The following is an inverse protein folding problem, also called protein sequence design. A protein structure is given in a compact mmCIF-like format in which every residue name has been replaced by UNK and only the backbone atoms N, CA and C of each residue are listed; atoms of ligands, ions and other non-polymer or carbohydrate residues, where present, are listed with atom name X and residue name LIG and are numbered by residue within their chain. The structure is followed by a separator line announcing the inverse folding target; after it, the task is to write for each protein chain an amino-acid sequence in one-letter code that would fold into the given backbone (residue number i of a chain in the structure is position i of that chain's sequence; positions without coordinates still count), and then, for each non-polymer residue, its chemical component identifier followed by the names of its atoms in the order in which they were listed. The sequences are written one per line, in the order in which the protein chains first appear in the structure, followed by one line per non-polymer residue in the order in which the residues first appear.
data_IF_627418639162
#
_entry.id   IF_627418639162
#
_cell.length_a   1.000
_cell.length_b   1.000
_cell.length_c   1.000
_cell.angle_alpha   90.00
_cell.angle_beta   90.00
_cell.angle_gamma   90.00
#
_symmetry.space_group_name_H-M   'P 1'
#
loop_
_entity.id
_entity.type
_entity.pdbx_description
1 polymer ?
#
# COMPACT_ATOMS: atom_id res chain seq x y z
N UNK A 1 20.30 1.42 -17.48
CA UNK A 1 19.68 2.36 -16.38
C UNK A 1 18.28 1.79 -15.50
N UNK A 2 17.54 1.05 -16.55
CA UNK A 2 16.40 0.11 -16.05
C UNK A 2 16.33 -0.88 -14.98
N UNK A 3 17.80 -1.32 -14.86
CA UNK A 3 18.01 -2.77 -13.71
C UNK A 3 19.20 -2.12 -12.83
N UNK A 4 19.46 -0.93 -12.96
CA UNK A 4 20.73 -0.47 -12.33
C UNK A 4 20.15 0.23 -11.12
N UNK A 5 18.89 1.51 -11.60
CA UNK A 5 18.47 1.95 -10.63
C UNK A 5 17.61 1.49 -9.92
N UNK A 6 16.86 0.22 -9.65
CA UNK A 6 16.34 0.00 -8.29
C UNK A 6 17.28 -0.54 -7.66
N UNK A 7 18.49 -0.95 -8.42
CA UNK A 7 18.98 -1.51 -7.10
C UNK A 7 19.80 -0.58 -6.53
N UNK A 8 20.24 0.40 -7.33
CA UNK A 8 21.36 1.33 -6.13
C UNK A 8 20.28 2.05 -5.04
N UNK A 9 19.02 2.54 -6.01
CA UNK A 9 18.06 3.42 -4.92
C UNK A 9 17.86 2.45 -3.55
N UNK A 10 17.84 0.93 -3.45
CA UNK A 10 17.36 -0.08 -2.37
C UNK A 10 18.79 0.07 -1.76
N UNK A 11 19.85 0.08 -2.01
CA UNK A 11 21.33 0.01 -1.12
C UNK A 11 21.35 1.81 -0.59
N UNK A 12 20.88 2.44 -1.49
CA UNK A 12 21.06 4.02 -0.83
C UNK A 12 19.47 4.30 0.19
N UNK A 13 18.41 3.63 0.02
CA UNK A 13 17.31 3.81 0.60
C UNK A 13 17.40 2.70 2.20
N UNK A 14 18.20 1.62 2.02
CA UNK A 14 18.61 0.71 3.17
C UNK A 14 19.62 1.49 3.83
N UNK A 15 20.47 2.38 3.11
CA UNK A 15 22.11 2.94 4.08
C UNK A 15 20.81 4.70 4.94
N UNK A 16 20.01 4.93 4.19
CA UNK A 16 19.47 6.08 4.72
C UNK A 16 18.78 6.06 5.48
N UNK A 17 17.60 4.50 5.47
CA UNK A 17 16.93 4.10 6.87
C UNK A 17 17.26 3.64 7.69
N UNK A 18 18.45 3.32 7.89
CA UNK A 18 19.57 2.75 8.69
C UNK A 18 20.33 3.71 9.35
N UNK A 19 20.96 4.76 8.60
CA UNK A 19 22.18 5.75 9.52
C UNK A 19 21.55 7.29 9.56
N UNK A 20 20.43 7.24 8.75
CA UNK A 20 20.11 8.59 8.56
C UNK A 20 18.29 9.10 9.13
N UNK A 21 17.49 8.22 8.91
CA UNK A 21 16.42 8.21 9.61
C UNK A 21 16.13 7.80 10.74
N UNK A 22 15.51 8.18 11.51
CA UNK A 22 15.62 8.13 12.82
C UNK A 22 14.29 6.61 12.66
N UNK A 23 14.56 5.62 13.23
CA UNK A 23 14.16 4.53 13.35
C UNK A 23 12.42 4.52 14.01
N UNK A 24 12.23 5.98 14.65
CA UNK A 24 10.65 6.37 15.12
C UNK A 24 10.27 6.44 13.49
N UNK A 25 10.33 7.47 12.16
CA UNK A 25 9.69 8.10 11.59
C UNK A 25 9.05 7.39 10.28
N UNK A 26 9.78 5.80 10.72
CA UNK A 26 9.29 4.69 9.83
C UNK A 26 8.80 3.44 10.46
N UNK A 27 8.54 3.52 11.72
CA UNK A 27 7.91 2.60 12.44
C UNK A 27 5.93 2.48 11.92
N UNK A 28 5.62 3.73 11.52
CA UNK A 28 4.10 3.62 12.44
C UNK A 28 3.30 4.53 11.44
N UNK A 29 2.55 4.18 10.28
CA UNK A 29 1.53 4.89 9.59
C UNK A 29 0.27 5.00 10.70
N UNK A 30 -0.77 6.21 10.68
CA UNK A 30 -1.86 6.57 11.28
C UNK A 30 -2.88 6.61 10.37
N UNK A 31 -3.93 6.62 10.77
CA UNK A 31 -5.33 6.79 9.90
C UNK A 31 -5.21 6.70 8.80
N UNK A 32 -4.89 4.96 8.42
CA UNK A 32 -5.09 4.86 6.97
C UNK A 32 -6.09 4.70 6.91
N UNK A 33 -6.80 5.11 5.46
CA UNK A 33 -7.94 4.83 4.32
C UNK A 33 -7.28 4.47 3.23
N UNK A 34 -7.59 3.06 2.37
CA UNK A 34 -7.99 2.50 1.37
C UNK A 34 -9.00 1.81 0.76
N UNK A 35 -9.10 2.10 -0.60
CA UNK A 35 -9.98 1.53 -0.90
C UNK A 35 -9.43 -0.28 -1.59
N UNK A 36 -9.72 -1.05 -1.74
CA UNK A 36 -9.67 -2.40 -2.15
C UNK A 36 -9.89 -2.46 -3.62
N UNK A 37 -11.20 -2.24 -3.89
CA UNK A 37 -11.62 -3.00 -5.04
C UNK A 37 -12.85 -1.18 -5.05
N UNK A 38 -14.09 -1.48 -5.72
CA UNK A 38 -14.84 -0.52 -5.79
C UNK A 38 -16.07 -0.34 -5.05
N UNK A 39 -16.09 -1.55 -4.10
CA UNK A 39 -17.46 -1.51 -2.97
C UNK A 39 -16.51 -1.79 -2.19
N UNK A 40 -15.15 -1.81 -1.41
CA UNK A 40 -14.34 -2.40 -0.34
C UNK A 40 -13.58 -1.44 0.15
N UNK A 41 -13.88 -0.94 1.17
CA UNK A 41 -13.22 -0.13 1.65
C UNK A 41 -12.57 -0.50 3.56
N UNK A 42 -11.68 -0.46 3.30
CA UNK A 42 -10.44 -0.39 4.36
C UNK A 42 -10.39 0.75 5.58
N UNK A 43 -9.96 0.95 6.66
CA UNK A 43 -9.70 1.69 7.38
C UNK A 43 -8.80 0.95 8.56
N UNK A 44 -7.63 1.69 9.03
CA UNK A 44 -6.63 1.34 10.10
C UNK A 44 -6.44 2.10 10.78
N UNK A 45 -6.16 2.61 12.32
CA UNK A 45 -5.63 3.35 13.14
C UNK A 45 -4.36 3.24 13.14
N UNK A 46 -3.81 2.41 13.46
CA UNK A 46 -2.00 2.11 13.51
C UNK A 46 -1.61 0.88 12.25
N UNK A 47 -0.86 1.25 11.50
CA UNK A 47 -0.22 0.00 11.13
C UNK A 47 1.57 0.34 11.78
N UNK A 48 2.43 -0.72 12.17
CA UNK A 48 3.35 -1.06 12.34
C UNK A 48 4.32 -2.14 11.76
N UNK A 49 5.07 -1.38 10.58
CA UNK A 49 5.99 -1.92 9.68
C UNK A 49 6.74 -2.92 10.44
N UNK A 50 7.20 -3.09 11.23
CA UNK A 50 8.37 -3.86 11.86
C UNK A 50 7.92 -5.64 12.07
N UNK A 51 6.34 -5.05 13.01
CA UNK A 51 5.99 -6.35 13.56
C UNK A 51 4.73 -6.58 12.36
N UNK A 52 4.78 -6.05 11.55
CA UNK A 52 3.59 -6.22 10.21
C UNK A 52 1.82 -6.10 10.84
N UNK A 53 1.94 -5.65 11.67
CA UNK A 53 0.79 -5.77 12.65
C UNK A 53 -0.45 -4.44 12.65
N UNK A 54 -1.71 -4.53 12.05
CA UNK A 54 -1.88 -3.47 11.93
C UNK A 54 -3.36 -3.00 13.75
N UNK A 55 -3.82 -2.08 14.20
CA UNK A 55 -4.59 -1.82 15.27
C UNK A 55 -5.95 -1.42 14.48
N UNK A 56 -7.03 -1.55 15.34
CA UNK A 56 -8.45 -0.61 14.70
C UNK A 56 -8.71 -1.20 13.83
N UNK A 57 -8.79 -2.54 13.10
CA UNK A 57 -8.94 -2.69 11.30
C UNK A 57 -10.08 -2.33 11.43
N UNK A 58 -10.82 -1.83 10.30
CA UNK A 58 -12.09 -1.79 10.07
C UNK A 58 -12.26 -2.00 7.87
N UNK A 59 -13.38 -2.94 8.11
CA UNK A 59 -13.74 -3.37 6.81
C UNK A 59 -14.93 -3.13 6.44
N UNK A 60 -15.43 -2.26 5.40
CA UNK A 60 -16.94 -1.91 5.19
C UNK A 60 -16.91 -2.64 3.47
N UNK A 61 -17.92 -3.00 3.49
CA UNK A 61 -18.16 -4.15 1.63
C UNK A 61 -19.56 -3.08 1.54
N UNK A 62 -20.20 -2.34 0.61
CA UNK A 62 -20.85 -2.35 -0.35
C UNK A 62 -21.76 -2.94 -1.29
N UNK A 63 -22.70 -2.26 -1.67
CA UNK A 63 -23.55 -2.83 -3.04
C UNK A 63 -24.22 -1.87 -3.37
N UNK A 64 -23.82 -1.23 -4.50
CA UNK A 64 -25.04 0.23 -4.64
C UNK A 64 -25.02 1.19 -3.79
N UNK A 65 -24.07 1.42 -2.79
CA UNK A 65 -23.99 2.51 -1.93
C UNK A 65 -24.67 2.13 -0.69
N UNK A 66 -25.52 0.91 -0.38
CA UNK A 66 -25.64 0.13 0.73
C UNK A 66 -24.67 -0.47 1.47
N UNK A 67 -24.55 -0.54 2.73
CA UNK A 67 -23.72 -1.45 3.51
C UNK A 67 -23.89 -2.66 3.33
N UNK A 68 -23.36 -3.16 3.20
CA UNK A 68 -23.84 -4.63 3.38
C UNK A 68 -23.07 -5.55 4.34
N UNK A 69 -21.75 -5.26 4.42
CA UNK A 69 -20.91 -5.83 5.44
C UNK A 69 -19.93 -5.15 5.98
N UNK A 70 -19.81 -5.08 7.59
CA UNK A 70 -19.08 -4.37 8.26
C UNK A 70 -18.08 -5.69 8.93
N UNK A 71 -16.85 -5.46 9.13
CA UNK A 71 -15.79 -6.25 9.91
C UNK A 71 -15.55 -5.16 10.85
N UNK A 72 -15.01 -5.32 11.54
CA UNK A 72 -13.90 -5.00 12.79
C UNK A 72 -13.52 -6.02 13.59
N UNK A 73 -11.92 -5.72 14.11
CA UNK A 73 -11.18 -6.12 14.31
C UNK A 73 -10.30 -5.13 15.03
N UNK A 74 -9.70 -5.94 16.59
CA UNK A 74 -8.75 -4.88 16.87
C UNK A 74 -7.36 -5.08 16.70
N UNK A 75 -7.01 -6.09 15.90
CA UNK A 75 -5.76 -6.51 15.42
C UNK A 75 -6.03 -7.31 14.15
N UNK A 76 -4.88 -6.68 12.96
CA UNK A 76 -4.90 -7.60 12.05
C UNK A 76 -3.12 -8.03 11.92
N UNK A 77 -2.55 -9.15 11.57
CA UNK A 77 -1.65 -9.17 11.40
C UNK A 77 -0.88 -10.19 9.96
N UNK A 78 -0.03 -9.75 9.36
CA UNK A 78 0.52 -10.76 8.34
C UNK A 78 1.72 -11.77 8.45
N UNK A 79 0.79 -12.78 8.19
CA UNK A 79 1.39 -14.14 7.88
C UNK A 79 1.80 -14.10 6.48
N UNK A 80 3.59 -13.72 6.26
CA UNK A 80 4.52 -13.93 5.72
C UNK A 80 4.40 -15.47 4.84
N UNK A 81 4.15 -16.65 5.55
CA UNK A 81 4.59 -17.98 4.87
C UNK A 81 3.28 -18.06 4.23
N UNK A 82 1.86 -17.93 5.02
CA UNK A 82 0.63 -18.09 4.20
C UNK A 82 -0.10 -17.25 3.33
N UNK A 83 0.94 -16.02 2.89
CA UNK A 83 0.45 -14.79 2.40
C UNK A 83 -0.95 -14.25 2.99
N UNK A 84 -1.12 -14.40 3.66
CA UNK A 84 -2.65 -14.17 4.46
C UNK A 84 -2.90 -13.30 5.63
N UNK A 85 -4.16 -12.58 5.97
CA UNK A 85 -4.01 -11.63 7.20
C UNK A 85 -4.82 -12.51 8.94
N UNK A 86 -4.03 -12.61 9.24
CA UNK A 86 -4.17 -13.21 10.34
C UNK A 86 -5.25 -12.41 11.89
N UNK A 87 -7.16 -12.56 11.20
CA UNK A 87 -7.51 -11.48 12.13
C UNK A 87 -8.02 -11.35 13.03
N UNK A 88 -7.56 -11.21 14.43
CA UNK A 88 -8.03 -11.43 16.72
C UNK A 88 -9.12 -10.51 16.38
N UNK A 89 -10.06 -10.94 17.62
CA UNK A 89 -10.87 -9.92 18.26
C UNK A 89 -11.67 -9.02 17.42
N UNK A 90 -12.37 -10.07 16.64
CA UNK A 90 -13.17 -8.98 15.53
C UNK A 90 -15.07 -9.66 15.45
N UNK A 91 -15.31 -8.68 14.96
CA UNK A 91 -16.98 -8.67 14.89
C UNK A 91 -16.70 -8.77 13.11
N UNK A 92 -18.13 -9.32 12.96
CA UNK A 92 -18.37 -9.67 11.41
C UNK A 92 -20.25 -9.13 11.21
N UNK A 93 -20.55 -7.96 11.02
CA UNK A 93 -22.09 -7.18 10.69
C UNK A 93 -22.29 -7.77 9.55
N UNK A 94 -23.70 -8.53 9.28
CA UNK A 94 -24.11 -8.36 7.88
C UNK A 94 -25.32 -7.36 8.12
N UNK A 95 -25.53 -6.96 7.36
CA UNK A 95 -26.43 -5.81 6.77
C UNK A 95 -27.89 -6.39 5.75
N UNK A 96 -28.85 -6.47 5.84
CA UNK A 96 -29.81 -7.13 4.55
C UNK A 96 -30.98 -6.11 5.05
N UNK A 97 -31.26 -5.32 4.28
CA UNK A 97 -31.90 -3.77 4.62
C UNK A 97 -32.07 -3.81 6.10
N UNK A 98 -33.26 -3.98 6.26
CA UNK A 98 -33.76 -3.80 8.18
C UNK A 98 -33.37 -4.64 8.90
N UNK A 99 -32.65 -6.15 8.26
CA UNK A 99 -31.98 -7.13 9.02
C UNK A 99 -30.77 -7.10 9.02
N UNK A 100 -30.63 -7.13 10.43
CA UNK A 100 -28.68 -7.16 11.13
C UNK A 100 -28.40 -8.68 11.83
N UNK A 101 -27.48 -9.25 11.21
CA UNK A 101 -26.74 -10.25 12.01
C UNK A 101 -25.40 -10.00 12.17
N UNK A 102 -25.21 -10.12 13.40
CA UNK A 102 -23.79 -10.02 13.98
C UNK A 102 -23.08 -11.63 14.44
N UNK A 103 -21.93 -11.96 13.80
CA UNK A 103 -21.34 -12.83 14.37
C UNK A 103 -19.97 -12.24 15.03
N UNK A 104 -19.93 -12.76 16.34
CA UNK A 104 -18.39 -12.12 17.13
C UNK A 104 -17.34 -13.61 17.09
N UNK A 105 -16.41 -13.09 16.18
CA UNK A 105 -15.09 -14.22 16.66
C UNK A 105 -14.74 -14.34 18.24
N UNK A 106 -14.98 -13.41 18.45
CA UNK A 106 -14.04 -13.31 19.87
C UNK A 106 -12.56 -13.25 20.15
N UNK A 107 -12.08 -13.76 20.87
CA UNK A 107 -10.22 -13.92 20.63
C UNK A 107 -9.80 -15.14 19.49
N UNK A 108 -11.04 -15.84 18.99
CA UNK A 108 -10.74 -16.80 17.88
C UNK A 108 -9.89 -16.02 16.67
N UNK A 109 -8.43 -16.49 15.99
CA UNK A 109 -7.50 -16.25 15.12
C UNK A 109 -8.46 -16.71 13.79
N UNK A 110 -8.54 -15.53 13.19
CA UNK A 110 -9.32 -16.15 11.83
C UNK A 110 -8.00 -16.09 10.63
N UNK A 111 -7.97 -16.63 9.31
CA UNK A 111 -6.94 -16.67 8.24
C UNK A 111 -8.24 -15.52 7.40
N UNK A 112 -7.49 -14.67 6.77
CA UNK A 112 -8.48 -14.20 5.76
C UNK A 112 -7.50 -13.45 4.68
N UNK A 113 -7.88 -13.72 3.55
CA UNK A 113 -6.98 -13.49 2.30
C UNK A 113 -7.60 -11.98 1.74
N UNK A 114 -7.13 -11.17 1.85
CA UNK A 114 -7.47 -9.80 1.44
C UNK A 114 -6.62 -9.55 0.41
N UNK A 115 -6.61 -8.98 -0.74
CA UNK A 115 -6.11 -8.04 -1.78
C UNK A 115 -5.72 -6.48 -1.14
N UNK A 116 -4.56 -6.41 -0.31
CA UNK A 116 -4.13 -6.07 0.10
C UNK A 116 -2.52 -6.75 1.26
N UNK A 117 -1.51 -6.18 0.78
CA UNK A 117 0.09 -6.64 1.27
C UNK A 117 0.30 -5.45 2.40
N UNK A 118 1.30 -5.73 3.37
CA UNK A 118 1.82 -4.67 4.14
C UNK A 118 2.82 -3.52 3.73
N UNK A 119 3.19 -3.56 2.19
CA UNK A 119 3.87 -3.07 1.22
C UNK A 119 3.15 -1.45 0.98
N UNK A 120 1.61 -1.92 0.98
CA UNK A 120 0.45 -0.81 1.10
C UNK A 120 0.25 0.19 1.92
N UNK A 121 0.63 -0.36 3.06
CA UNK A 121 0.62 0.56 3.82
C UNK A 121 1.97 1.36 4.70
N UNK A 122 3.23 1.20 3.90
CA UNK A 122 4.17 1.32 3.75
C UNK A 122 4.44 3.21 3.44
N UNK A 123 5.31 3.92 4.18
CA UNK A 123 5.39 5.25 3.25
C UNK A 123 5.96 5.29 1.49
N UNK A 124 5.08 6.56 0.98
CA UNK A 124 5.03 6.17 -0.58
C UNK A 124 6.18 5.88 -1.26
N UNK A 125 7.18 7.17 -0.39
CA UNK A 125 8.07 7.96 -0.89
C UNK A 125 9.28 6.48 -1.13
N UNK A 126 9.43 5.44 0.11
CA UNK A 126 10.41 4.31 -0.56
C UNK A 126 10.38 3.47 -1.27
N UNK A 127 8.82 3.36 -1.17
CA UNK A 127 8.24 2.07 -2.00
C UNK A 127 8.40 1.82 -3.19
N UNK A 128 7.99 3.23 -4.18
CA UNK A 128 7.90 3.53 -5.59
C UNK A 128 9.32 3.41 -6.69
N UNK A 129 10.51 4.35 -5.51
CA UNK A 129 11.08 3.91 -6.24
C UNK A 129 12.69 3.19 -6.05
N UNK A 130 12.22 1.89 -5.32
CA UNK A 130 12.87 0.49 -5.13
C UNK A 130 11.95 -0.39 -6.48
N UNK A 131 10.84 -0.31 -6.80
CA UNK A 131 10.70 -1.92 -7.55
C UNK A 131 11.45 -1.24 -8.87
N UNK A 132 10.96 -2.51 -9.38
CA UNK A 132 10.86 -2.75 -11.15
C UNK A 132 9.79 -2.00 -11.87
N UNK A 133 10.46 -1.55 -13.44
CA UNK A 133 9.68 -1.04 -14.10
C UNK A 133 8.02 -1.57 -14.31
N UNK A 134 8.70 -2.63 -14.07
CA UNK A 134 7.17 -3.53 -14.79
C UNK A 134 6.53 -3.94 -12.94
N UNK A 135 6.97 -3.94 -12.36
CA UNK A 135 6.20 -3.95 -10.88
C UNK A 135 5.84 -2.28 -10.79
N UNK A 136 6.39 -1.84 -11.42
CA UNK A 136 5.27 -0.16 -10.73
C UNK A 136 3.96 -0.05 -12.37
N UNK A 137 4.44 -0.65 -13.03
CA UNK A 137 3.21 -0.48 -14.44
C UNK A 137 2.13 -1.61 -13.97
N UNK A 138 2.21 -2.96 -12.96
CA UNK A 138 1.22 -3.69 -12.76
C UNK A 138 0.59 -3.13 -11.41
N UNK A 139 1.42 -2.16 -10.33
CA UNK A 139 1.07 -1.88 -9.63
C UNK A 139 -0.10 -0.41 -9.93
N UNK A 140 0.27 0.28 -10.77
CA UNK A 140 -0.06 1.74 -11.76
C UNK A 140 -1.35 0.57 -12.18
N UNK A 141 -1.58 -0.15 -12.54
CA UNK A 141 -3.25 -0.92 -13.04
C UNK A 141 -4.11 -1.73 -11.62
N UNK A 142 -2.69 -1.36 -11.00
CA UNK A 142 -4.40 -2.14 -10.14
C UNK A 142 -4.91 -0.95 -8.90
N UNK A 143 -3.82 0.10 -8.97
CA UNK A 143 -4.52 1.21 -7.91
C UNK A 143 -5.24 2.02 -9.06
N UNK A 144 -5.32 1.81 -10.03
CA UNK A 144 -6.69 2.62 -10.93
C UNK A 144 -7.75 1.87 -10.97
N UNK A 145 -7.84 0.17 -10.46
CA UNK A 145 -8.85 -0.26 -10.17
C UNK A 145 -9.51 0.52 -8.92
N UNK A 146 -8.33 0.60 -7.76
CA UNK A 146 -8.64 0.97 -6.33
C UNK A 146 -9.54 2.76 -6.07
N UNK A 147 -8.48 3.37 -7.71
CA UNK A 147 -9.48 4.61 -7.58
C UNK A 147 -8.45 5.66 -6.15
N UNK A 148 -7.06 5.22 -5.97
CA UNK A 148 -6.74 6.20 -5.20
C UNK A 148 -5.76 7.14 -5.39
N UNK A 149 -5.93 8.24 -4.95
CA UNK A 149 -5.18 9.55 -4.87
C UNK A 149 -3.70 8.95 -5.25
N UNK A 150 -3.13 7.82 -4.97
CA UNK A 150 -1.62 7.53 -5.42
C UNK A 150 -1.44 7.82 -6.52
N UNK A 151 -2.12 7.56 -7.63
CA UNK A 151 -1.97 7.28 -9.05
C UNK A 151 -1.00 8.21 -9.80
N UNK A 152 -1.35 9.63 -9.19
CA UNK A 152 -0.52 10.76 -9.81
C UNK A 152 0.86 10.34 -10.25
N UNK A 153 1.41 10.06 -8.02
CA UNK A 153 2.73 9.88 -7.99
C UNK A 153 3.14 8.60 -8.51
N UNK A 154 2.78 7.60 -8.70
CA UNK A 154 3.01 6.72 -9.16
C UNK A 154 3.46 6.60 -10.97
N UNK A 155 2.42 7.54 -11.66
CA UNK A 155 2.50 7.91 -13.02
C UNK A 155 3.56 8.75 -13.26
N UNK A 156 4.30 9.49 -12.20
CA UNK A 156 4.89 10.63 -12.35
C UNK A 156 6.26 10.25 -12.37
N UNK A 157 5.87 8.99 -11.19
CA UNK A 157 7.61 8.10 -10.39
C UNK A 157 7.91 7.32 -12.23
N UNK A 158 7.11 6.69 -12.98
CA UNK A 158 6.88 5.67 -14.05
C UNK A 158 7.61 6.67 -14.98
N UNK A 159 7.17 7.85 -15.25
CA UNK A 159 7.41 8.54 -16.45
C UNK A 159 9.00 9.12 -16.49
N UNK A 160 9.14 9.77 -15.19
CA UNK A 160 10.40 10.07 -15.02
C UNK A 160 11.64 8.97 -15.17
N UNK A 161 11.35 8.18 -14.87
CA UNK A 161 12.54 7.07 -15.53
C UNK A 161 12.91 6.92 -16.94
N UNK A 162 11.63 7.65 -17.79
CA UNK A 162 12.42 7.45 -19.37
C UNK A 162 12.57 8.96 -19.33
N UNK A 163 11.58 9.78 -18.81
CA UNK A 163 12.32 11.05 -18.95
C UNK A 163 13.94 11.68 -18.54
N UNK A 164 14.31 11.50 -17.69
CA UNK A 164 15.54 11.61 -17.39
C UNK A 164 16.57 11.40 -18.00
N UNK A 165 16.90 9.94 -18.68
CA UNK A 165 17.55 9.85 -19.63
C UNK A 165 17.66 10.32 -21.20
N UNK A 166 16.43 10.91 -21.51
CA UNK A 166 16.27 11.86 -22.57
C UNK A 166 16.70 13.34 -22.55
N UNK A 167 16.66 13.66 -20.83
CA UNK A 167 16.92 15.20 -20.92
C UNK A 167 18.47 15.19 -21.00
N UNK A 168 19.01 14.34 -20.42
CA UNK A 168 20.55 14.05 -21.23
C UNK A 168 20.86 14.10 -22.00
N UNK A 169 20.77 13.65 -23.05
CA UNK A 169 20.50 13.82 -24.85
C UNK A 169 20.07 15.55 -24.86
N UNK A 170 19.18 15.86 -24.35
CA UNK A 170 18.84 17.45 -24.97
C UNK A 170 20.00 18.19 -24.59
N UNK A 171 20.16 17.84 -22.88
CA UNK A 171 20.92 19.26 -22.72
C UNK A 171 22.43 19.04 -23.42
N UNK A 172 22.63 17.64 -23.73
CA UNK A 172 24.38 17.59 -24.81
C UNK A 172 24.12 17.98 -25.51
N UNK A 173 22.63 17.98 -26.47
CA UNK A 173 22.74 18.68 -27.86
C UNK A 173 22.89 20.00 -27.78
N UNK A 174 22.30 20.66 -27.01
CA UNK A 174 22.09 22.28 -26.40
C UNK A 174 23.41 22.64 -26.06
N UNK A 175 24.53 21.76 -25.61
CA UNK A 175 25.55 22.15 -25.43
C UNK A 175 26.52 22.38 -26.75
N UNK A 176 26.73 21.41 -27.39
CA UNK A 176 27.08 21.06 -28.63
C UNK A 176 26.69 22.48 -29.51
N UNK A 177 25.12 22.65 -29.38
CA UNK A 177 24.98 23.49 -30.62
C UNK A 177 25.46 25.28 -30.30
N UNK A 178 25.42 25.10 -28.94
CA UNK A 178 26.25 26.57 -28.34
C UNK A 178 27.72 26.83 -27.86
N UNK A 179 28.57 25.53 -28.65
CA UNK A 179 29.91 25.62 -28.03
C UNK A 179 30.11 25.96 -29.96
#
# INVERSE_FOLDING_TARGET
NLYLLPYTNRVMNDFTNTYIKRKADIANRNNIHMRLDSNTVVYLETFDNKTKTGYKFNLDKFNDDDLKLKLVAEQIKWDSLKRSWKISDFSVRHIDGLKETIVQGGTSVKDTILDMDPNDFSPYENVYTNISTSDLAAKIEKEKVRGSGVMQDLRFEYYKRFLHPLSAYVLTLMGVALS
#
